data_IF_330156400086
#
_entry.id   IF_330156400086
#
_cell.length_a   1.000
_cell.length_b   1.000
_cell.length_c   1.000
_cell.angle_alpha   90.00
_cell.angle_beta   90.00
_cell.angle_gamma   90.00
#
_symmetry.space_group_name_H-M   'P 1'
#
loop_
_entity.id
_entity.type
_entity.pdbx_description
1 polymer ?
#
# COMPACT_ATOMS: atom_id res chain seq x y z
N UNK A 1 -30.68 -31.50 -15.11
CA UNK A 1 -30.48 -30.47 -15.83
C UNK A 1 -30.36 -29.39 -14.73
N UNK A 2 -29.19 -28.87 -14.65
CA UNK A 2 -29.32 -28.31 -13.14
C UNK A 2 -28.50 -27.00 -13.37
N UNK A 3 -29.23 -26.18 -13.53
CA UNK A 3 -28.91 -24.70 -13.48
C UNK A 3 -27.91 -24.09 -12.17
N UNK A 4 -26.36 -24.28 -12.52
CA UNK A 4 -25.91 -23.30 -11.37
C UNK A 4 -26.51 -21.78 -11.02
N UNK A 5 -26.07 -21.76 -9.82
CA UNK A 5 -26.80 -20.14 -9.30
C UNK A 5 -25.57 -19.67 -9.70
N UNK A 6 -25.99 -18.09 -10.88
CA UNK A 6 -24.82 -16.87 -10.87
C UNK A 6 -24.98 -16.59 -9.85
N UNK A 7 -23.67 -16.42 -9.55
CA UNK A 7 -23.29 -15.50 -8.33
C UNK A 7 -23.33 -13.92 -8.58
N UNK A 8 -23.56 -13.19 -7.50
CA UNK A 8 -23.74 -11.96 -7.98
C UNK A 8 -22.57 -11.19 -8.38
N UNK A 9 -22.85 -10.36 -9.51
CA UNK A 9 -22.20 -9.39 -10.05
C UNK A 9 -21.68 -8.51 -9.02
N UNK A 10 -20.31 -8.28 -8.40
CA UNK A 10 -20.29 -7.36 -7.21
C UNK A 10 -20.02 -5.97 -8.23
N UNK A 11 -20.76 -4.92 -8.08
CA UNK A 11 -20.59 -4.08 -8.44
C UNK A 11 -19.40 -3.12 -8.28
N UNK A 12 -18.43 -3.36 -9.56
CA UNK A 12 -17.26 -2.79 -9.32
C UNK A 12 -16.59 -1.65 -8.27
N UNK A 13 -16.09 -1.32 -7.59
CA UNK A 13 -15.58 0.16 -6.93
C UNK A 13 -15.23 0.98 -7.80
N UNK A 14 -15.55 2.14 -7.55
CA UNK A 14 -15.14 3.01 -8.23
C UNK A 14 -13.36 3.27 -8.43
N UNK A 15 -13.26 4.19 -9.23
CA UNK A 15 -11.58 4.25 -9.46
C UNK A 15 -11.14 4.96 -8.16
N UNK A 16 -10.09 4.48 -7.64
CA UNK A 16 -9.52 5.25 -6.24
C UNK A 16 -7.94 5.71 -6.49
N UNK A 17 -8.30 7.21 -6.46
CA UNK A 17 -6.52 7.23 -6.78
C UNK A 17 -6.03 7.55 -5.36
N UNK A 18 -4.61 7.59 -5.48
CA UNK A 18 -3.48 7.19 -3.73
C UNK A 18 -2.25 8.14 -4.32
N UNK A 19 -2.15 9.06 -3.56
CA UNK A 19 -1.18 9.82 -3.71
C UNK A 19 -0.23 9.70 -2.65
N UNK A 20 0.98 9.39 -2.09
CA UNK A 20 2.10 8.80 -1.24
C UNK A 20 2.81 10.12 -0.63
N UNK A 21 2.51 10.78 0.52
CA UNK A 21 4.05 11.53 0.55
C UNK A 21 4.88 11.10 0.91
N UNK A 22 6.12 10.81 0.39
CA UNK A 22 7.82 10.07 0.75
C UNK A 22 8.98 11.53 0.97
N UNK A 23 8.65 12.44 0.74
CA UNK A 23 9.53 13.15 0.57
C UNK A 23 10.57 13.11 1.69
N UNK A 24 10.33 13.12 2.98
CA UNK A 24 10.85 13.44 4.51
C UNK A 24 12.01 12.75 4.35
N UNK A 25 13.13 13.14 4.83
CA UNK A 25 14.52 12.62 4.96
C UNK A 25 14.42 12.17 6.42
N UNK A 26 13.75 12.35 7.34
CA UNK A 26 13.89 11.98 8.73
C UNK A 26 15.11 12.41 9.61
N UNK A 27 15.50 13.32 9.24
CA UNK A 27 16.80 14.24 10.02
C UNK A 27 16.80 14.01 11.56
N UNK A 28 15.74 13.76 12.92
CA UNK A 28 16.11 13.11 13.70
C UNK A 28 16.22 12.17 13.74
N UNK A 29 16.36 11.19 12.93
CA UNK A 29 16.42 9.85 13.06
C UNK A 29 18.62 9.84 13.11
N UNK A 30 18.82 10.57 12.83
CA UNK A 30 20.68 10.77 12.72
C UNK A 30 20.63 9.41 11.86
N UNK A 31 20.33 9.50 10.93
CA UNK A 31 20.20 8.44 9.77
C UNK A 31 20.55 9.00 8.67
N UNK A 32 21.38 8.61 7.81
CA UNK A 32 21.78 8.78 5.84
C UNK A 32 20.98 8.00 5.69
N UNK A 33 19.89 7.17 6.04
CA UNK A 33 19.16 6.51 5.04
C UNK A 33 17.78 7.32 4.96
N UNK A 34 16.82 7.41 4.08
CA UNK A 34 15.93 8.30 4.21
C UNK A 34 14.70 7.65 5.25
N UNK A 35 13.61 8.12 6.18
CA UNK A 35 12.92 7.57 6.96
C UNK A 35 12.18 6.46 6.14
N UNK A 36 11.98 6.81 4.91
CA UNK A 36 10.85 5.61 4.11
C UNK A 36 10.93 4.37 3.41
N UNK A 37 12.83 4.31 3.98
CA UNK A 37 13.59 3.59 3.17
C UNK A 37 14.51 2.21 4.70
N UNK A 38 13.84 2.85 5.86
CA UNK A 38 14.37 2.02 7.04
C UNK A 38 13.37 0.78 7.01
N UNK A 39 14.50 -0.15 7.44
CA UNK A 39 13.42 -1.80 7.26
C UNK A 39 12.72 -1.86 8.99
N UNK A 40 11.47 -2.01 8.30
CA UNK A 40 10.68 -3.16 9.43
C UNK A 40 10.05 -4.72 9.04
N UNK A 41 9.75 -5.54 10.07
CA UNK A 41 10.19 -6.82 9.56
C UNK A 41 10.43 -7.40 8.47
N UNK A 42 11.80 -6.89 7.81
CA UNK A 42 12.86 -7.27 7.09
C UNK A 42 12.23 -6.32 5.54
N UNK A 43 11.58 -5.93 5.54
CA UNK A 43 11.24 -5.09 4.08
C UNK A 43 11.25 -3.31 4.77
N UNK A 44 11.38 -2.38 3.47
CA UNK A 44 11.68 -0.77 3.79
C UNK A 44 9.81 -0.08 4.53
N UNK A 45 10.04 0.74 5.09
CA UNK A 45 9.09 1.17 5.66
C UNK A 45 7.76 1.68 4.65
N UNK A 46 8.26 1.88 3.64
CA UNK A 46 7.21 2.16 2.43
C UNK A 46 6.40 1.13 1.67
N UNK A 47 7.35 0.04 2.09
CA UNK A 47 6.35 -1.58 1.51
C UNK A 47 5.24 -1.74 2.57
N UNK A 48 4.80 -0.57 3.35
CA UNK A 48 3.48 -1.14 4.44
C UNK A 48 2.79 -0.04 4.38
#
# INVERSE_FOLDING_TARGET
MDRQPQQPSQPGSPPLDILILAAGLGTRMRSSTAKVLHKLGGRPLIAH
#
